data_IF_914054790927
#
_entry.id   IF_914054790927
#
_cell.length_a   1.000
_cell.length_b   1.000
_cell.length_c   1.000
_cell.angle_alpha   90.00
_cell.angle_beta   90.00
_cell.angle_gamma   90.00
#
_symmetry.space_group_name_H-M   'P 1'
#
loop_
_entity.id
_entity.type
_entity.pdbx_description
1 polymer ?
#
# COMPACT_ATOMS: atom_id res chain seq x y z
N UNK A 1 1.55 -0.80 21.90
CA UNK A 1 1.31 -1.41 20.75
C UNK A 1 0.26 -0.34 19.71
N UNK A 2 1.19 -0.06 18.83
CA UNK A 2 0.52 0.89 18.14
C UNK A 2 -0.03 0.14 16.58
N UNK A 3 -1.27 0.48 16.76
CA UNK A 3 -2.80 -0.06 15.70
C UNK A 3 -1.98 0.10 15.06
N UNK A 4 -1.29 -0.66 13.61
CA UNK A 4 -0.80 -0.24 12.31
C UNK A 4 -2.15 0.09 11.49
N UNK A 5 -2.16 1.65 11.14
CA UNK A 5 -3.35 2.11 11.00
C UNK A 5 -2.96 1.88 9.59
N UNK A 6 -3.35 1.25 9.21
CA UNK A 6 -3.84 -0.11 7.46
C UNK A 6 -4.01 1.34 6.33
N UNK A 7 -5.12 2.31 6.71
CA UNK A 7 -5.49 3.17 5.58
C UNK A 7 -4.44 4.63 5.88
N UNK A 8 -3.41 4.76 6.45
CA UNK A 8 -2.46 5.30 6.59
C UNK A 8 -1.23 4.76 5.57
N UNK A 9 -0.99 3.58 5.64
CA UNK A 9 -0.31 2.36 4.96
C UNK A 9 -1.00 2.16 3.23
N UNK A 10 -2.06 2.27 3.31
CA UNK A 10 -2.71 2.71 2.12
C UNK A 10 -3.29 4.14 1.36
N UNK A 11 -2.59 4.82 2.18
CA UNK A 11 -2.97 6.35 2.00
C UNK A 11 -4.16 6.88 1.79
N UNK A 12 -5.20 6.23 2.15
CA UNK A 12 -6.29 6.34 1.86
C UNK A 12 -6.99 7.12 3.94
N UNK A 13 -8.56 7.54 3.81
CA UNK A 13 -8.72 7.81 4.98
C UNK A 13 -9.50 6.68 5.86
N UNK A 14 -9.72 7.08 7.20
CA UNK A 14 -10.29 6.05 8.02
C UNK A 14 -11.89 5.49 7.50
N UNK A 15 -12.54 6.73 6.36
CA UNK A 15 -13.70 5.96 6.04
C UNK A 15 -13.74 6.09 4.71
N UNK A 16 -12.54 5.98 3.72
CA UNK A 16 -12.56 5.05 2.84
C UNK A 16 -13.26 3.85 2.47
N UNK A 17 -13.80 3.82 1.69
CA UNK A 17 -14.88 2.76 0.79
C UNK A 17 -14.03 1.70 -0.01
N UNK A 18 -14.14 0.41 0.57
CA UNK A 18 -13.49 -1.01 -0.25
C UNK A 18 -13.55 -0.77 -1.92
N UNK A 19 -14.14 0.35 -2.41
CA UNK A 19 -13.15 0.63 -3.75
C UNK A 19 -12.67 1.64 -3.53
N UNK A 20 -12.31 2.07 -2.89
CA UNK A 20 -11.09 2.79 -2.05
C UNK A 20 -9.95 2.42 -1.93
N UNK A 21 -10.32 1.28 -1.03
CA UNK A 21 -9.26 0.84 -0.83
C UNK A 21 -8.68 -0.45 -1.89
N UNK A 22 -9.52 -1.18 -2.43
CA UNK A 22 -8.96 -1.58 -3.59
C UNK A 22 -8.01 -0.83 -4.69
N UNK A 23 -8.57 0.56 -4.63
CA UNK A 23 -7.85 1.40 -5.91
C UNK A 23 -6.80 1.74 -5.46
N UNK A 24 -6.27 2.17 -4.15
CA UNK A 24 -5.38 2.61 -3.19
C UNK A 24 -4.42 1.68 -3.55
N UNK A 25 -4.95 0.46 -2.74
CA UNK A 25 -3.69 -1.04 -2.72
C UNK A 25 -2.90 -1.26 -4.32
N UNK A 26 -4.21 -1.15 -5.36
CA UNK A 26 -4.06 -1.46 -6.53
C UNK A 26 -2.52 -0.49 -6.76
N UNK A 27 -2.83 1.05 -7.11
CA UNK A 27 -1.86 1.78 -7.14
C UNK A 27 -0.67 1.35 -6.59
N UNK A 28 -0.33 1.14 -5.45
CA UNK A 28 0.98 0.86 -4.35
C UNK A 28 1.23 -0.31 -4.69
N UNK A 29 0.53 -1.45 -5.12
CA UNK A 29 1.42 -2.29 -5.60
C UNK A 29 2.01 -2.56 -7.56
N UNK A 30 1.47 -1.82 -8.19
CA UNK A 30 1.89 -1.28 -9.63
C UNK A 30 3.08 -0.22 -8.99
N UNK A 31 3.01 0.45 -8.50
CA UNK A 31 4.56 1.69 -7.71
C UNK A 31 5.56 0.50 -7.03
N UNK A 32 5.28 -0.31 -6.36
CA UNK A 32 5.92 -1.34 -5.50
C UNK A 32 6.33 -2.51 -6.18
N UNK A 33 5.86 -2.80 -7.40
CA UNK A 33 6.01 -4.21 -7.64
C UNK A 33 7.47 -4.04 -8.42
N UNK A 34 7.99 -5.36 -7.92
CA UNK A 34 9.52 -5.84 -7.89
C UNK A 34 9.59 -5.70 -9.64
N UNK A 35 8.60 -6.22 -10.36
CA UNK A 35 9.13 -6.00 -12.05
C UNK A 35 9.11 -4.70 -12.52
N UNK A 36 8.25 -3.91 -12.28
CA UNK A 36 8.56 -2.34 -12.27
C UNK A 36 9.36 -2.06 -11.97
N UNK A 37 10.06 -1.88 -9.97
CA UNK A 37 10.79 -1.05 -9.40
C UNK A 37 11.40 -2.17 -9.08
N UNK A 38 13.33 -1.90 -9.08
CA UNK A 38 13.93 -2.67 -9.20
C UNK A 38 14.65 -2.24 -7.85
N UNK A 39 14.18 -1.41 -7.33
CA UNK A 39 14.94 -0.99 -6.28
C UNK A 39 14.72 -1.58 -5.15
N UNK A 40 16.15 -2.14 -4.38
CA UNK A 40 16.24 -2.39 -3.18
C UNK A 40 15.72 -2.16 -1.74
N UNK A 41 14.68 -2.45 -1.14
CA UNK A 41 14.13 -2.32 -0.46
C UNK A 41 12.06 -1.72 -1.04
N UNK A 42 11.68 -1.83 -1.85
CA UNK A 42 10.31 -2.11 -2.39
C UNK A 42 9.20 -3.38 -2.18
N UNK A 43 10.51 -4.19 -1.71
CA UNK A 43 9.99 -5.66 -0.88
C UNK A 43 9.38 -5.49 0.62
N UNK A 44 10.12 -5.19 0.91
CA UNK A 44 9.68 -4.28 2.30
C UNK A 44 8.50 -3.27 2.06
N UNK A 45 8.47 -2.91 1.42
CA UNK A 45 6.80 -1.55 1.13
C UNK A 45 5.68 -2.86 0.75
N UNK A 46 6.09 -3.59 -0.28
CA UNK A 46 5.15 -4.36 -0.63
C UNK A 46 4.81 -5.16 0.43
N UNK A 47 5.38 -5.53 1.04
CA UNK A 47 4.96 -6.84 2.60
C UNK A 47 4.59 -5.61 3.57
N UNK A 48 4.25 -4.52 3.61
CA UNK A 48 3.64 -3.50 4.30
C UNK A 48 2.22 -3.37 4.02
N UNK A 49 2.21 -3.64 2.86
CA UNK A 49 0.97 -2.91 2.03
C UNK A 49 -0.58 -4.11 1.47
#
# INVERSE_FOLDING_TARGET
>A
MAKRDYYEILGVGKNATDEEIKKAFRKLALEFHPDRNKSKGAEDKFKEI
#
